data_IF_860916991732
#
_entry.id   IF_860916991732
#
_cell.length_a   1.000
_cell.length_b   1.000
_cell.length_c   1.000
_cell.angle_alpha   90.00
_cell.angle_beta   90.00
_cell.angle_gamma   90.00
#
_symmetry.space_group_name_H-M   'P 1'
#
loop_
_entity.id
_entity.type
_entity.pdbx_description
1 polymer ?
#
# COMPACT_ATOMS: atom_id res chain seq x y z
N UNK A 1 2.21 -9.15 11.50
CA UNK A 1 3.25 -8.32 11.05
C UNK A 1 3.38 -7.07 11.71
N UNK A 2 4.94 -7.02 12.72
CA UNK A 2 5.52 -5.92 13.63
C UNK A 2 4.75 -4.94 12.42
N UNK A 3 4.06 -3.62 13.17
CA UNK A 3 3.43 -2.54 12.86
C UNK A 3 5.52 -1.74 12.17
N UNK A 4 6.22 -1.72 12.91
CA UNK A 4 7.68 -1.37 12.22
C UNK A 4 7.81 -1.42 11.09
N UNK A 5 7.70 -3.53 10.51
CA UNK A 5 7.95 -3.58 9.65
C UNK A 5 7.27 -3.13 8.67
N UNK A 6 6.13 -3.03 8.62
CA UNK A 6 5.09 -2.18 7.71
C UNK A 6 5.77 -1.02 7.28
N UNK A 7 5.98 -0.07 8.39
CA UNK A 7 6.53 1.34 8.26
C UNK A 7 7.85 1.43 6.88
N UNK A 8 8.56 -0.02 7.44
CA UNK A 8 9.94 -0.14 6.57
C UNK A 8 9.64 -0.18 5.05
N UNK A 9 8.88 -0.84 5.16
CA UNK A 9 8.63 -1.81 3.41
C UNK A 9 8.35 -0.54 2.99
N UNK A 10 7.24 0.26 3.27
CA UNK A 10 6.53 1.47 2.49
C UNK A 10 7.52 2.61 2.21
N UNK A 11 8.35 2.54 3.77
CA UNK A 11 9.69 3.87 3.68
C UNK A 11 10.53 3.17 1.96
N UNK A 12 10.89 1.88 2.10
CA UNK A 12 11.92 0.87 1.10
C UNK A 12 11.12 1.37 -0.27
N UNK A 13 9.70 0.74 -0.46
CA UNK A 13 9.40 0.93 -1.59
C UNK A 13 9.13 2.83 -2.45
N UNK A 14 8.71 3.29 -1.37
CA UNK A 14 8.65 5.06 -1.81
C UNK A 14 10.21 5.53 -1.90
N UNK A 15 11.22 5.31 -1.37
CA UNK A 15 12.39 5.34 -2.06
C UNK A 15 12.89 4.42 -2.90
N UNK A 16 12.96 3.29 -3.59
CA UNK A 16 13.01 2.45 -4.66
C UNK A 16 12.02 3.31 -5.85
N UNK A 17 10.78 4.06 -5.32
CA UNK A 17 9.40 4.94 -6.83
C UNK A 17 10.69 6.38 -6.92
N UNK A 18 11.13 6.72 -5.61
CA UNK A 18 11.96 7.93 -6.17
C UNK A 18 13.17 7.42 -6.86
N UNK A 19 13.93 6.89 -6.94
CA UNK A 19 15.41 6.51 -7.37
C UNK A 19 14.69 6.09 -8.73
N UNK A 20 13.72 5.40 -9.17
CA UNK A 20 13.40 4.87 -10.48
C UNK A 20 12.91 6.31 -10.96
N UNK A 21 12.10 6.74 -10.42
CA UNK A 21 11.55 7.99 -11.59
C UNK A 21 12.79 8.95 -11.53
N UNK A 22 13.74 9.14 -10.37
CA UNK A 22 14.82 10.02 -11.12
C UNK A 22 15.87 9.89 -11.92
N UNK A 23 16.14 8.07 -11.85
CA UNK A 23 16.72 7.80 -13.17
C UNK A 23 15.94 8.28 -14.74
N UNK A 24 14.82 7.70 -14.99
CA UNK A 24 13.68 8.32 -16.09
C UNK A 24 13.81 9.08 -16.29
N UNK A 25 13.79 10.54 -15.41
CA UNK A 25 13.76 11.56 -15.49
C UNK A 25 12.15 12.43 -15.75
N UNK A 26 11.71 11.53 -15.06
CA UNK A 26 9.79 11.72 -14.18
C UNK A 26 10.48 12.74 -13.45
N UNK A 27 8.86 12.62 -12.94
CA UNK A 27 8.28 13.71 -11.64
C UNK A 27 8.75 13.09 -10.13
N UNK A 28 9.55 13.10 -9.74
CA UNK A 28 10.24 12.31 -8.71
C UNK A 28 9.06 11.90 -7.48
N UNK A 29 8.46 13.50 -7.20
CA UNK A 29 7.70 13.89 -5.87
C UNK A 29 6.21 12.82 -6.22
N UNK A 30 5.88 13.19 -7.85
CA UNK A 30 4.61 12.94 -7.78
C UNK A 30 4.11 10.90 -7.67
N UNK A 31 5.88 10.12 -8.05
CA UNK A 31 5.83 8.74 -8.23
C UNK A 31 5.90 8.40 -7.14
N UNK A 32 6.83 8.85 -5.68
CA UNK A 32 7.26 8.75 -4.78
C UNK A 32 5.46 9.04 -4.10
N UNK A 33 5.00 9.76 -3.92
CA UNK A 33 3.72 10.33 -3.64
C UNK A 33 2.37 9.43 -3.38
N UNK A 34 2.48 9.02 -5.13
CA UNK A 34 2.14 8.21 -5.30
C UNK A 34 1.99 6.41 -4.61
N UNK A 35 3.37 6.08 -5.30
CA UNK A 35 3.73 4.52 -4.18
C UNK A 35 3.24 5.03 -2.94
N UNK A 36 3.50 5.49 -1.87
CA UNK A 36 2.81 5.93 -0.39
C UNK A 36 1.57 5.98 -0.31
N UNK A 37 0.54 6.14 -1.12
CA UNK A 37 -0.99 6.27 -0.98
C UNK A 37 -1.96 4.89 -1.85
N UNK A 38 -1.07 4.71 -2.87
CA UNK A 38 -1.59 3.27 -3.10
C UNK A 38 -1.21 1.78 -2.16
N UNK A 39 0.26 1.69 -1.79
CA UNK A 39 -0.01 0.74 -0.86
C UNK A 39 -0.70 0.90 0.28
N UNK A 40 -0.63 1.56 1.03
CA UNK A 40 -2.08 1.55 2.00
C UNK A 40 -3.71 1.87 1.53
N UNK A 41 -3.59 2.68 0.45
CA UNK A 41 -4.62 2.29 0.09
C UNK A 41 -5.85 0.54 -0.53
N UNK A 42 -4.55 -0.12 -1.09
CA UNK A 42 -4.83 -1.96 -1.19
C UNK A 42 -4.90 -2.18 -0.11
N UNK A 43 -4.49 -1.91 0.93
CA UNK A 43 -4.49 -2.63 1.93
C UNK A 43 -5.48 -2.61 3.17
N UNK A 44 -6.30 -1.26 2.97
CA UNK A 44 -7.38 -0.71 3.08
C UNK A 44 -8.45 -1.75 2.74
N UNK A 45 -8.49 -1.79 1.40
CA UNK A 45 -9.57 -2.43 0.36
C UNK A 45 -9.15 -3.99 0.48
N UNK A 46 -8.75 -4.38 0.79
CA UNK A 46 -8.33 -5.73 0.84
C UNK A 46 -9.11 -6.19 2.41
N UNK A 47 -8.90 -5.33 3.22
CA UNK A 47 -9.26 -5.29 4.76
C UNK A 47 -10.88 -5.24 4.95
N UNK A 48 -11.19 -4.96 4.25
CA UNK A 48 -12.95 -3.92 4.01
C UNK A 48 -13.73 -5.09 2.89
N UNK A 49 -12.82 -5.79 1.74
CA UNK A 49 -13.67 -7.05 1.56
C UNK A 49 -13.62 -8.31 2.27
N UNK A 50 -12.31 -8.44 3.09
CA UNK A 50 -12.61 -9.43 3.52
C UNK A 50 -13.40 -9.13 4.80
N UNK A 51 -13.42 -7.91 5.71
CA UNK A 51 -14.44 -8.04 6.56
C UNK A 51 -15.65 -8.33 6.09
N UNK A 52 -16.37 -7.73 4.85
CA UNK A 52 -17.51 -7.92 4.60
C UNK A 52 -17.68 -9.47 4.11
N UNK A 53 -16.67 -10.14 3.59
CA UNK A 53 -17.01 -11.67 3.15
C UNK A 53 -17.62 -12.19 4.09
N UNK A 54 -16.06 -12.19 5.63
CA UNK A 54 -16.30 -12.69 6.56
C UNK A 54 -17.86 -12.72 7.59
N UNK A 55 -18.53 -11.79 7.51
CA UNK A 55 -19.52 -11.04 8.26
C UNK A 55 -21.16 -11.58 7.34
N UNK A 56 -20.77 -11.96 6.09
CA UNK A 56 -21.81 -12.84 5.19
C UNK A 56 -21.69 -14.39 5.18
N UNK A 57 -20.45 -14.66 5.83
CA UNK A 57 -19.97 -15.99 6.21
C UNK A 57 -20.84 -16.37 7.54
N UNK A 58 -20.66 -15.58 8.05
CA UNK A 58 -21.39 -15.82 9.41
C UNK A 58 -22.87 -15.41 9.63
N UNK A 59 -23.40 -14.74 8.58
CA UNK A 59 -24.75 -14.27 8.26
C UNK A 59 -25.84 -15.70 7.37
N UNK A 60 -24.79 -16.73 7.09
CA UNK A 60 -25.76 -17.29 6.43
C UNK A 60 -25.72 -19.11 6.84
N UNK A 61 -25.28 -18.91 8.37
CA UNK A 61 -24.95 -20.16 9.13
C UNK A 61 -25.80 -20.11 10.30
#
# INVERSE_FOLDING_TARGET
MNSIVFILVIASAVFVSFKMAEEKGQSKYIWSLATAMIGPFVIIVQYITHYFRNKNKLSTR
#
